data_IF_221105992031
#
_entry.id   IF_221105992031
#
_cell.length_a   1.000
_cell.length_b   1.000
_cell.length_c   1.000
_cell.angle_alpha   90.00
_cell.angle_beta   90.00
_cell.angle_gamma   90.00
#
_symmetry.space_group_name_H-M   'P 1'
#
loop_
_entity.id
_entity.type
_entity.pdbx_description
1 polymer ?
#
# COMPACT_ATOMS: atom_id res chain seq x y z
N UNK A 1 6.78 8.30 15.14
CA UNK A 1 5.85 8.32 15.04
C UNK A 1 5.94 6.41 14.52
N UNK A 2 4.48 5.82 15.19
CA UNK A 2 4.66 4.18 14.28
C UNK A 2 3.50 3.85 13.33
N UNK A 3 3.30 2.83 12.76
CA UNK A 3 2.35 2.51 12.01
C UNK A 3 1.23 2.04 13.22
N UNK A 4 1.70 1.85 14.31
CA UNK A 4 0.88 1.29 15.46
C UNK A 4 -0.40 2.45 16.00
N UNK A 5 0.39 3.35 16.05
CA UNK A 5 -0.27 4.83 16.89
C UNK A 5 -1.20 5.35 15.54
N UNK A 6 -1.33 4.76 14.24
CA UNK A 6 -2.49 5.91 13.39
C UNK A 6 -3.40 4.50 13.28
N UNK A 7 -4.72 5.67 13.37
CA UNK A 7 -5.92 4.87 12.68
C UNK A 7 -5.76 3.95 11.30
N UNK A 8 -6.48 2.73 11.17
CA UNK A 8 -5.49 1.54 10.42
C UNK A 8 -6.50 1.97 9.26
N UNK A 9 -7.66 2.83 9.35
CA UNK A 9 -8.55 3.55 8.17
C UNK A 9 -8.28 4.91 7.93
N UNK A 10 -7.36 5.34 8.03
CA UNK A 10 -6.75 6.71 7.53
C UNK A 10 -6.73 6.96 6.44
N UNK A 11 -7.11 7.73 5.62
CA UNK A 11 -6.96 7.99 4.33
C UNK A 11 -5.75 8.23 4.05
N UNK A 12 -5.25 7.25 2.29
CA UNK A 12 -4.54 7.65 1.57
C UNK A 12 -3.60 9.08 1.17
N UNK A 13 -4.52 9.59 1.54
CA UNK A 13 -3.88 10.98 1.75
C UNK A 13 -3.51 11.60 2.48
N UNK A 14 -4.36 11.14 4.14
CA UNK A 14 -3.86 11.96 5.47
C UNK A 14 -3.09 10.91 5.90
N UNK A 15 -2.47 9.83 5.19
CA UNK A 15 -1.41 9.13 5.54
C UNK A 15 -0.14 9.68 5.13
N UNK A 16 -0.11 10.21 3.69
CA UNK A 16 0.93 11.03 2.97
C UNK A 16 1.49 12.29 3.69
N UNK A 17 0.12 12.43 4.41
CA UNK A 17 0.36 14.02 4.81
C UNK A 17 1.38 13.92 6.79
N UNK A 18 0.98 12.32 7.24
CA UNK A 18 1.77 12.09 7.78
C UNK A 18 3.23 11.33 7.85
N UNK A 19 2.87 10.74 7.17
CA UNK A 19 4.35 10.58 6.27
C UNK A 19 5.27 11.54 5.93
N UNK A 20 5.21 12.82 5.14
CA UNK A 20 5.64 14.07 5.37
C UNK A 20 6.49 14.63 6.84
N UNK A 21 5.88 14.28 7.85
CA UNK A 21 6.59 14.24 8.98
C UNK A 21 7.65 13.92 9.43
N UNK A 22 8.29 12.71 8.97
CA UNK A 22 9.13 12.10 9.02
C UNK A 22 10.18 12.34 8.40
N UNK A 23 11.72 12.05 9.25
CA UNK A 23 12.75 12.08 8.35
C UNK A 23 13.00 11.64 6.98
N UNK A 24 13.90 11.98 6.07
CA UNK A 24 13.88 11.87 4.75
C UNK A 24 14.91 10.15 5.09
N UNK A 25 14.78 9.21 4.40
CA UNK A 25 14.68 8.12 4.61
C UNK A 25 14.41 7.24 5.61
N UNK A 26 13.24 7.78 6.51
CA UNK A 26 12.79 6.61 7.69
C UNK A 26 12.13 5.13 6.67
N UNK A 27 12.38 4.19 7.62
CA UNK A 27 11.56 3.23 7.12
C UNK A 27 11.09 1.86 7.75
N UNK A 28 10.40 1.52 7.60
CA UNK A 28 8.78 0.58 8.28
C UNK A 28 9.49 -0.43 8.92
N UNK A 29 9.26 -1.43 9.50
CA UNK A 29 9.67 -2.60 9.41
C UNK A 29 8.23 -3.95 8.95
N UNK A 30 8.63 -4.91 8.40
CA UNK A 30 8.28 -5.93 8.03
C UNK A 30 7.09 -6.51 8.85
N UNK A 31 7.24 -6.50 10.36
CA UNK A 31 6.52 -6.66 11.40
C UNK A 31 5.45 -5.79 11.78
N UNK A 32 5.93 -4.15 11.82
CA UNK A 32 5.28 -2.90 12.11
C UNK A 32 4.05 -3.02 10.68
N UNK A 33 4.46 -3.50 9.29
CA UNK A 33 4.16 -2.96 8.01
C UNK A 33 2.60 -4.14 8.19
N UNK A 34 2.88 -5.67 8.04
CA UNK A 34 2.03 -6.24 8.82
C UNK A 34 1.03 -6.29 9.41
N UNK A 35 1.23 -5.88 10.58
CA UNK A 35 0.51 -5.71 11.74
C UNK A 35 -0.54 -4.31 11.16
N UNK A 36 -0.02 -3.06 10.83
CA UNK A 36 -0.87 -2.20 10.10
C UNK A 36 -2.11 -2.51 9.54
N UNK A 37 -1.38 -3.37 8.14
CA UNK A 37 -1.97 -3.38 6.90
C UNK A 37 -3.33 -5.11 7.37
N UNK A 38 -2.81 -5.47 8.84
CA UNK A 38 -3.63 -6.71 8.76
C UNK A 38 -5.18 -5.90 10.00
N UNK A 39 -4.65 -5.23 10.47
CA UNK A 39 -5.87 -3.69 10.88
C UNK A 39 -6.56 -3.56 10.13
N UNK A 40 -5.74 -2.38 8.87
CA UNK A 40 -6.42 -2.01 7.92
C UNK A 40 -7.28 -2.76 6.89
N UNK A 41 -7.09 -4.35 6.91
CA UNK A 41 -8.13 -5.16 6.27
C UNK A 41 -9.47 -5.44 6.93
N UNK A 42 -9.04 -6.28 8.18
CA UNK A 42 -9.86 -6.41 9.07
C UNK A 42 -9.93 -5.47 10.53
N UNK A 43 -10.41 -4.21 10.38
CA UNK A 43 -10.16 -3.54 11.48
C UNK A 43 -11.31 -4.54 13.26
N UNK A 44 -12.13 -4.95 12.59
CA UNK A 44 -12.87 -6.09 13.72
C UNK A 44 -12.77 -6.95 14.32
N UNK A 45 -11.17 -7.49 13.68
CA UNK A 45 -10.67 -9.08 14.12
C UNK A 45 -9.34 -8.54 14.28
N UNK A 46 -8.92 -9.83 15.16
CA UNK A 46 -7.50 -10.23 15.41
C UNK A 46 -7.14 -11.23 13.87
N UNK A 47 -7.71 -10.97 12.84
CA UNK A 47 -7.12 -11.57 11.99
C UNK A 47 -5.48 -10.81 11.44
N UNK A 48 -4.99 -12.11 10.82
CA UNK A 48 -3.55 -11.59 10.23
C UNK A 48 -3.19 -11.93 8.78
N UNK A 49 -2.96 -11.04 8.10
CA UNK A 49 -2.50 -11.30 6.90
C UNK A 49 -1.17 -12.16 6.85
N UNK A 50 -1.59 -13.54 6.33
CA UNK A 50 -0.07 -14.32 6.13
C UNK A 50 0.71 -14.22 5.25
N UNK A 51 1.84 -14.72 5.80
CA UNK A 51 2.96 -14.53 4.50
C UNK A 51 3.16 -14.89 2.74
N UNK A 52 2.27 -15.59 2.69
CA UNK A 52 1.86 -15.82 1.04
C UNK A 52 1.45 -14.77 0.55
N UNK A 53 -0.06 -14.11 1.44
CA UNK A 53 -0.80 -12.94 1.08
C UNK A 53 -0.04 -11.65 1.10
N UNK A 54 1.22 -11.38 1.69
CA UNK A 54 1.82 -10.57 2.30
C UNK A 54 2.97 -10.43 1.04
N UNK A 55 3.81 -11.71 0.46
CA UNK A 55 4.48 -11.82 -0.48
C UNK A 55 3.98 -11.39 -2.11
N UNK A 56 2.61 -12.16 -2.39
CA UNK A 56 2.20 -12.00 -3.39
C UNK A 56 1.74 -10.37 -3.41
N UNK A 57 1.13 -9.31 -2.47
CA UNK A 57 1.33 -7.93 -2.49
C UNK A 57 2.31 -7.33 -2.53
N UNK A 58 3.49 -7.37 -2.64
CA UNK A 58 4.69 -7.03 -2.41
C UNK A 58 4.87 -6.99 -3.73
N UNK A 59 5.15 -8.36 -4.41
CA UNK A 59 5.60 -8.54 -5.91
C UNK A 59 4.51 -7.94 -6.86
N UNK A 60 2.99 -7.51 -6.26
CA UNK A 60 2.17 -6.68 -7.60
C UNK A 60 2.45 -5.73 -7.03
N UNK A 61 2.89 -5.24 -6.45
CA UNK A 61 3.78 -3.72 -6.06
C UNK A 61 4.89 -3.22 -6.59
N UNK A 62 5.50 -4.52 -6.95
CA UNK A 62 6.92 -3.95 -7.36
C UNK A 62 8.43 -3.76 -6.17
N UNK A 63 7.77 -4.53 -4.86
CA UNK A 63 8.26 -4.06 -3.99
C UNK A 63 9.51 -5.26 -4.01
N UNK A 64 11.10 -5.50 -3.71
CA UNK A 64 12.34 -6.07 -4.52
C UNK A 64 12.70 -6.40 -2.80
N UNK A 65 12.45 -5.64 -1.59
CA UNK A 65 13.21 -5.74 -0.12
C UNK A 65 12.47 -6.39 0.44
N UNK A 66 13.09 -7.14 1.52
CA UNK A 66 11.69 -8.19 2.06
C UNK A 66 12.09 -7.89 3.53
N UNK A 67 12.40 -6.66 4.64
CA UNK A 67 12.08 -6.47 5.40
C UNK A 67 12.30 -4.90 6.19
N UNK A 68 12.41 -4.08 5.13
CA UNK A 68 12.56 -2.33 5.48
C UNK A 68 11.25 -2.10 4.45
N UNK A 69 10.54 -1.40 4.93
CA UNK A 69 9.60 -0.58 3.63
C UNK A 69 9.73 1.03 3.84
N UNK A 70 9.81 1.54 2.92
CA UNK A 70 9.72 3.00 2.39
C UNK A 70 8.23 3.24 2.49
N UNK A 71 8.22 4.67 2.54
CA UNK A 71 6.78 5.56 2.68
C UNK A 71 5.97 5.55 1.66
N UNK A 72 6.30 4.81 0.54
CA UNK A 72 6.00 4.96 -0.66
C UNK A 72 5.22 3.28 -1.03
N UNK A 73 6.00 2.32 -0.01
CA UNK A 73 5.97 0.93 -0.16
C UNK A 73 4.46 0.68 0.60
N UNK A 74 4.61 1.34 1.99
CA UNK A 74 3.16 1.37 2.41
C UNK A 74 2.45 1.96 1.77
N UNK A 75 2.25 3.36 1.61
CA UNK A 75 1.20 3.58 0.39
C UNK A 75 0.92 2.68 -0.74
N UNK A 76 1.83 1.91 -1.69
CA UNK A 76 1.05 1.07 -2.62
C UNK A 76 0.53 -0.47 -1.98
N UNK A 77 1.04 -0.42 -0.49
CA UNK A 77 0.97 -1.79 -0.07
C UNK A 77 -0.87 -1.52 1.03
N UNK A 78 -1.06 -0.19 0.94
CA UNK A 78 -2.32 0.07 2.05
C UNK A 78 -3.49 0.30 0.55
N UNK A 79 -3.01 0.64 -0.65
CA UNK A 79 -3.97 0.34 -1.76
C UNK A 79 -4.15 -0.75 -2.63
N UNK A 80 -3.63 -1.92 -2.08
CA UNK A 80 -3.35 -3.00 -2.27
C UNK A 80 -4.74 -3.76 -1.28
N UNK A 81 -4.27 -2.75 -0.40
CA UNK A 81 -4.95 -3.85 0.93
C UNK A 81 -6.28 -3.25 1.09
N UNK A 82 -6.66 -1.99 0.85
CA UNK A 82 -8.43 -1.58 0.55
C UNK A 82 -8.69 -2.27 -0.43
N UNK A 83 -8.92 -2.75 -1.71
CA UNK A 83 -9.29 -3.06 -2.71
C UNK A 83 -9.49 -4.90 -2.17
N UNK A 84 -8.38 -5.27 -1.93
CA UNK A 84 -9.00 -6.90 -1.11
C UNK A 84 -9.97 -6.45 0.16
N UNK A 85 -10.44 -5.45 0.61
CA UNK A 85 -10.85 -5.27 2.02
C UNK A 85 -12.36 -5.04 1.31
N UNK A 86 -12.62 -4.34 0.20
CA UNK A 86 -13.92 -4.42 -0.28
C UNK A 86 -14.62 -5.22 -1.00
N UNK A 87 -13.57 -6.94 -0.71
CA UNK A 87 -14.28 -8.01 -1.75
C UNK A 87 -13.59 -7.78 -2.79
N UNK A 88 -12.75 -6.87 -3.58
CA UNK A 88 -12.09 -6.84 -5.07
C UNK A 88 -11.14 -8.19 -4.84
N UNK A 89 -11.43 -8.53 -6.15
CA UNK A 89 -10.08 -9.86 -7.07
C UNK A 89 -8.63 -9.29 -7.19
N UNK A 90 -8.18 -10.17 -6.91
CA UNK A 90 -6.50 -9.66 -7.85
C UNK A 90 -6.50 -9.23 -9.12
N UNK A 91 -7.37 -9.92 -10.16
CA UNK A 91 -7.42 -9.27 -11.48
C UNK A 91 -8.12 -7.63 -11.50
N UNK A 92 -8.85 -7.54 -10.86
CA UNK A 92 -9.62 -5.99 -10.68
C UNK A 92 -8.52 -5.19 -10.29
N UNK A 93 -7.73 -5.35 -9.45
CA UNK A 93 -6.96 -4.62 -9.35
C UNK A 93 -5.45 -4.71 -9.86
N UNK A 94 -5.01 -5.16 -10.45
CA UNK A 94 -4.29 -5.44 -11.64
C UNK A 94 -4.71 -4.57 -12.72
N UNK A 95 -6.03 -4.79 -13.15
CA UNK A 95 -6.44 -3.66 -14.52
C UNK A 95 -6.52 -2.89 -13.91
N UNK A 96 -6.69 -2.23 -12.91
CA UNK A 96 -6.98 -0.84 -12.54
C UNK A 96 -5.30 -0.28 -12.95
N UNK A 97 -4.49 -1.25 -12.05
CA UNK A 97 -3.21 -0.74 -11.91
C UNK A 97 -2.92 -0.24 -13.42
N UNK A 98 -3.10 -1.26 -14.34
CA UNK A 98 -2.68 -1.38 -15.61
C UNK A 98 -3.46 0.06 -16.57
N UNK A 99 -4.65 0.24 -15.94
CA UNK A 99 -5.38 1.47 -16.39
C UNK A 99 -4.69 2.82 -16.11
N UNK A 100 -4.34 2.83 -14.75
CA UNK A 100 -4.16 4.40 -14.09
C UNK A 100 -2.67 4.40 -15.26
N UNK A 101 -1.33 3.45 -15.41
CA UNK A 101 -0.55 3.58 -15.95
C UNK A 101 -0.85 3.88 -17.56
N UNK A 102 -1.62 2.88 -18.08
CA UNK A 102 -2.14 3.75 -19.56
C UNK A 102 -3.00 5.05 -19.22
N UNK A 103 -2.64 6.08 -18.44
CA UNK A 103 -3.77 7.00 -18.65
C UNK A 103 -2.88 7.86 -18.33
N UNK A 104 -1.82 7.55 -17.58
CA UNK A 104 -0.71 8.25 -17.45
C UNK A 104 0.24 8.39 -18.67
N UNK A 105 0.33 7.15 -19.40
CA UNK A 105 1.13 7.41 -20.48
C UNK A 105 0.73 8.39 -21.58
N UNK A 106 -1.16 7.98 -21.98
CA UNK A 106 -1.82 8.89 -22.49
C UNK A 106 -1.23 10.73 -22.32
N UNK A 107 -1.21 10.67 -21.14
CA UNK A 107 -1.31 12.09 -20.94
C UNK A 107 -0.10 12.60 -21.27
N UNK A 108 1.30 11.95 -21.21
CA UNK A 108 2.33 12.11 -21.10
C UNK A 108 2.71 12.52 -22.70
N UNK A 109 1.97 11.64 -23.46
CA UNK A 109 2.21 11.82 -24.87
C UNK A 109 1.04 12.48 -25.21
N UNK A 110 0.24 13.16 -24.94
CA UNK A 110 -0.78 13.98 -25.19
C UNK A 110 0.11 15.75 -25.22
N UNK A 111 1.20 15.55 -23.97
CA UNK A 111 1.30 17.39 -23.94
C UNK A 111 3.21 17.30 -24.89
N UNK A 112 3.14 16.45 -25.47
CA UNK A 112 4.39 16.34 -26.67
C UNK A 112 3.81 17.04 -28.28
N UNK A 113 2.92 17.53 -28.06
CA UNK A 113 2.26 18.12 -29.00
C UNK A 113 2.16 19.53 -29.01
#
# INVERSE_FOLDING_TARGET
MKLSELDPLISLFKLKQEFSKLPTGYYFSQEETLEFLSRRRWPDSDRRIDRTTFWRWRNDAGIQHNKLFSQSDILKLCQICDHYRVDGTRNEYLDLVKQSQNQILNRLFQTKC
#
